data_IF_986440181369
#
_entry.id   IF_986440181369
#
_cell.length_a   1.000
_cell.length_b   1.000
_cell.length_c   1.000
_cell.angle_alpha   90.00
_cell.angle_beta   90.00
_cell.angle_gamma   90.00
#
_symmetry.space_group_name_H-M   'P 1'
#
loop_
_entity.id
_entity.type
_entity.pdbx_description
1 polymer ?
#
# COMPACT_ATOMS: atom_id res chain seq x y z
N UNK A 1 -12.05 -47.30 -34.21
CA UNK A 1 -12.90 -46.23 -33.38
C UNK A 1 -12.34 -45.49 -32.17
N UNK A 2 -11.10 -46.10 -31.68
CA UNK A 2 -10.49 -45.40 -30.03
C UNK A 2 -9.83 -44.43 -30.05
N UNK A 3 -9.37 -44.08 -31.37
CA UNK A 3 -8.30 -43.16 -31.60
C UNK A 3 -8.56 -41.91 -31.94
N UNK A 4 -9.87 -42.23 -32.54
CA UNK A 4 -10.71 -40.50 -32.77
C UNK A 4 -10.93 -39.79 -31.12
N UNK A 5 -11.82 -40.51 -30.57
CA UNK A 5 -12.40 -40.44 -29.20
C UNK A 5 -10.90 -39.23 -28.17
N UNK A 6 -10.00 -40.46 -28.50
CA UNK A 6 -8.56 -39.21 -27.36
C UNK A 6 -8.24 -38.11 -27.96
N UNK A 7 -8.25 -37.59 -29.41
CA UNK A 7 -8.02 -36.72 -30.35
C UNK A 7 -9.16 -36.13 -29.76
N UNK A 8 -10.46 -35.96 -29.97
CA UNK A 8 -11.48 -34.92 -29.16
C UNK A 8 -11.61 -34.30 -28.21
N UNK A 9 -10.84 -35.14 -26.99
CA UNK A 9 -10.99 -35.16 -25.34
C UNK A 9 -9.59 -34.52 -24.99
N UNK A 10 -8.64 -34.29 -25.98
CA UNK A 10 -7.40 -33.57 -26.00
C UNK A 10 -7.01 -32.32 -26.60
N UNK A 11 -8.13 -32.06 -27.70
CA UNK A 11 -8.39 -30.78 -28.48
C UNK A 11 -9.51 -30.00 -27.13
N UNK A 12 -10.50 -30.74 -26.40
CA UNK A 12 -10.94 -30.37 -25.62
C UNK A 12 -10.45 -29.50 -24.44
N UNK A 13 -9.47 -29.94 -23.97
CA UNK A 13 -8.83 -29.96 -22.57
C UNK A 13 -7.48 -28.41 -23.09
N UNK A 14 -6.91 -28.47 -23.95
CA UNK A 14 -5.97 -26.97 -24.66
C UNK A 14 -7.42 -25.99 -24.84
N UNK A 15 -8.44 -26.23 -25.27
CA UNK A 15 -9.17 -24.98 -25.36
C UNK A 15 -9.53 -24.24 -24.56
N UNK A 16 -9.92 -24.57 -22.88
CA UNK A 16 -10.16 -24.42 -21.65
C UNK A 16 -8.86 -23.05 -21.50
N UNK A 17 -7.67 -23.74 -20.90
CA UNK A 17 -6.15 -23.01 -20.75
C UNK A 17 -6.60 -21.87 -21.24
N UNK A 18 -6.44 -21.76 -22.86
CA UNK A 18 -6.16 -20.39 -23.19
C UNK A 18 -6.85 -19.39 -22.55
N UNK A 19 -8.47 -19.72 -22.60
CA UNK A 19 -9.45 -18.71 -22.37
C UNK A 19 -9.48 -18.10 -20.50
N UNK A 20 -8.55 -19.09 -19.99
CA UNK A 20 -8.46 -19.23 -18.20
C UNK A 20 -6.85 -18.47 -18.47
N UNK A 21 -6.12 -18.26 -19.07
CA UNK A 21 -5.06 -17.13 -18.93
C UNK A 21 -5.63 -15.87 -19.51
N UNK A 22 -6.28 -16.00 -20.53
CA UNK A 22 -6.78 -14.56 -20.93
C UNK A 22 -7.17 -13.86 -19.58
N UNK A 23 -8.16 -14.33 -19.01
CA UNK A 23 -9.35 -13.72 -18.03
C UNK A 23 -8.24 -13.41 -17.02
N UNK A 24 -6.94 -13.78 -16.20
CA UNK A 24 -6.15 -13.81 -15.75
C UNK A 24 -5.69 -12.09 -15.86
N UNK A 25 -4.92 -12.47 -17.04
CA UNK A 25 -4.15 -10.77 -17.47
C UNK A 25 -5.27 -9.76 -17.29
N UNK A 26 -6.31 -9.44 -17.84
CA UNK A 26 -7.36 -8.62 -17.36
C UNK A 26 -7.60 -8.38 -15.83
N UNK A 27 -7.81 -9.61 -15.03
CA UNK A 27 -8.20 -9.24 -13.67
C UNK A 27 -6.95 -8.60 -13.01
N UNK A 28 -5.65 -8.80 -13.11
CA UNK A 28 -4.33 -8.69 -12.85
C UNK A 28 -4.11 -7.37 -13.36
N UNK A 29 -4.42 -6.89 -14.73
CA UNK A 29 -4.40 -5.51 -14.90
C UNK A 29 -5.48 -4.54 -14.21
N UNK A 30 -6.48 -5.05 -14.00
CA UNK A 30 -7.74 -4.48 -13.09
C UNK A 30 -7.04 -4.40 -12.24
N UNK A 31 -6.23 -4.82 -10.90
CA UNK A 31 -6.30 -4.83 -9.94
C UNK A 31 -4.75 -4.14 -9.64
N UNK A 32 -3.79 -3.89 -10.69
CA UNK A 32 -2.67 -3.03 -10.59
C UNK A 32 -2.70 -1.77 -11.08
N UNK A 33 -3.69 -1.35 -11.80
CA UNK A 33 -4.24 0.01 -11.99
C UNK A 33 -4.74 0.69 -10.83
N UNK A 34 -5.91 -0.29 -10.28
CA UNK A 34 -6.38 0.02 -8.69
C UNK A 34 -5.85 0.63 -8.01
N UNK A 35 -4.46 -0.20 -7.51
CA UNK A 35 -3.80 -0.04 -6.52
C UNK A 35 -2.95 1.05 -6.85
N UNK A 36 -2.40 1.31 -7.97
CA UNK A 36 -1.82 2.45 -8.22
C UNK A 36 -3.04 3.73 -8.47
N UNK A 37 -3.98 3.98 -8.59
CA UNK A 37 -4.80 4.69 -8.31
C UNK A 37 -5.10 5.15 -6.60
N UNK A 38 -5.09 3.95 -6.04
CA UNK A 38 -5.13 4.18 -4.49
C UNK A 38 -4.32 4.73 -3.71
N UNK A 39 -2.81 4.53 -4.05
CA UNK A 39 -1.73 4.82 -4.04
C UNK A 39 -1.57 6.18 -4.15
N UNK A 40 -1.70 7.13 -5.56
CA UNK A 40 -1.94 7.92 -5.57
C UNK A 40 -3.07 8.67 -5.01
N UNK A 41 -3.93 8.52 -3.99
CA UNK A 41 -5.38 8.91 -3.23
C UNK A 41 -4.54 8.87 -1.37
N UNK A 42 -3.54 7.69 -1.27
CA UNK A 42 -2.69 7.69 -0.58
C UNK A 42 -1.98 9.22 0.21
N UNK A 43 -1.13 9.21 -1.22
CA UNK A 43 0.02 9.95 -1.25
C UNK A 43 -0.96 11.94 -1.14
N UNK A 44 -1.89 11.98 -1.97
CA UNK A 44 -2.73 13.02 -2.01
C UNK A 44 -3.53 13.31 -0.57
N UNK A 45 -3.64 12.54 0.04
CA UNK A 45 -4.28 12.54 1.74
C UNK A 45 -2.97 13.14 2.62
N UNK A 46 -1.85 12.06 2.38
CA UNK A 46 -0.46 12.37 2.89
C UNK A 46 -0.05 13.74 2.86
N UNK A 47 -0.13 13.93 1.35
CA UNK A 47 0.23 16.26 0.95
C UNK A 47 -0.98 16.72 2.02
N UNK A 48 -2.12 16.57 2.01
CA UNK A 48 -2.60 17.31 2.70
C UNK A 48 -2.78 17.48 4.12
N UNK A 49 -2.54 15.84 4.89
CA UNK A 49 -2.08 16.28 5.81
C UNK A 49 -0.75 16.91 6.12
N UNK A 50 0.25 17.14 6.26
CA UNK A 50 1.39 17.45 5.69
C UNK A 50 1.31 19.44 5.34
N UNK A 51 0.24 19.60 4.29
CA UNK A 51 0.21 21.11 4.48
C UNK A 51 -0.47 22.12 5.43
N UNK A 52 -0.86 21.63 6.57
CA UNK A 52 -1.93 22.06 7.66
C UNK A 52 -1.86 21.57 8.25
N UNK A 53 -1.82 22.10 10.09
CA UNK A 53 -1.65 23.77 10.04
C UNK A 53 -0.12 23.75 10.18
N UNK A 54 0.36 24.98 9.12
CA UNK A 54 1.46 25.47 8.75
C UNK A 54 2.28 26.01 10.59
N UNK A 55 1.34 26.23 11.03
CA UNK A 55 1.76 27.09 12.37
C UNK A 55 2.30 26.31 13.30
N UNK A 56 2.08 24.92 13.58
CA UNK A 56 2.70 23.94 14.47
C UNK A 56 3.55 23.32 14.60
N UNK A 57 4.80 22.98 14.86
CA UNK A 57 5.63 22.65 15.23
C UNK A 57 5.66 21.04 15.64
N UNK A 58 4.62 20.78 16.08
CA UNK A 58 3.89 19.31 16.48
C UNK A 58 3.78 18.65 15.71
N UNK A 59 4.51 17.04 14.78
CA UNK A 59 3.31 16.55 13.83
C UNK A 59 1.98 15.95 14.35
N UNK A 60 1.74 15.85 15.82
CA UNK A 60 0.42 15.17 15.88
C UNK A 60 -0.28 16.38 15.73
N UNK A 61 -0.32 17.58 16.12
CA UNK A 61 -1.12 18.03 15.22
C UNK A 61 -1.36 18.54 14.05
N UNK A 62 -1.06 17.69 13.30
CA UNK A 62 -1.14 17.74 11.75
C UNK A 62 -2.22 16.75 11.35
N UNK A 63 -1.97 15.67 11.77
CA UNK A 63 -3.16 14.33 12.22
C UNK A 63 -3.98 14.85 12.56
N UNK A 64 -4.02 15.32 14.24
CA UNK A 64 -5.85 16.39 14.81
C UNK A 64 -6.58 16.79 13.42
N UNK A 65 -5.59 17.97 12.82
CA UNK A 65 -6.15 18.76 11.82
C UNK A 65 -6.77 18.06 10.87
N UNK A 66 -6.57 17.08 10.51
CA UNK A 66 -6.85 15.89 9.27
C UNK A 66 -6.92 14.15 9.59
N UNK A 67 -8.34 14.44 10.31
CA UNK A 67 -8.74 12.87 10.65
C UNK A 67 -9.29 12.27 9.75
N UNK A 68 -10.29 12.72 8.84
CA UNK A 68 -10.44 12.05 7.54
C UNK A 68 -9.37 11.26 6.50
N UNK A 69 -8.86 11.94 6.22
CA UNK A 69 -7.44 12.17 5.21
C UNK A 69 -7.10 10.83 6.66
N UNK A 70 -6.47 11.37 7.08
CA UNK A 70 -5.58 9.97 8.32
C UNK A 70 -6.23 8.94 8.41
N UNK A 71 -7.50 8.82 8.37
CA UNK A 71 -8.39 7.37 8.57
C UNK A 71 -8.71 6.84 7.33
N UNK A 72 -8.33 7.48 6.43
CA UNK A 72 -8.21 7.10 4.96
C UNK A 72 -7.00 6.03 4.89
N UNK A 73 -5.66 6.98 4.89
CA UNK A 73 -4.80 6.32 4.76
C UNK A 73 -4.39 4.86 5.34
N UNK A 74 -4.95 4.88 6.89
CA UNK A 74 -4.79 3.94 7.80
C UNK A 74 -6.10 2.84 7.02
N UNK A 75 -7.05 2.91 6.67
CA UNK A 75 -8.02 2.21 5.80
C UNK A 75 -7.52 1.26 4.74
N UNK A 76 -6.16 2.17 4.16
CA UNK A 76 -6.11 1.13 2.79
C UNK A 76 -4.68 -0.35 3.50
N UNK A 77 -4.41 0.15 4.51
CA UNK A 77 -4.01 -1.14 5.45
C UNK A 77 -2.81 -1.14 4.74
N UNK A 78 -2.78 -2.76 4.15
CA UNK A 78 -1.04 -3.20 3.62
C UNK A 78 -0.48 -2.56 2.45
N UNK A 79 -1.70 -2.00 1.89
CA UNK A 79 -1.52 -1.36 0.42
C UNK A 79 -0.67 -0.08 0.74
N UNK A 80 -1.28 1.08 1.69
CA UNK A 80 -0.72 1.90 2.61
C UNK A 80 0.93 1.95 3.01
N UNK A 81 0.93 0.39 4.01
CA UNK A 81 2.00 0.49 4.72
C UNK A 81 3.09 0.10 3.25
N UNK A 82 3.11 -0.88 2.28
CA UNK A 82 3.36 -1.26 1.43
C UNK A 82 4.18 -0.01 0.76
N UNK A 83 3.29 1.20 0.25
CA UNK A 83 4.01 2.56 -0.32
C UNK A 83 4.82 2.75 0.56
N UNK A 84 4.36 3.25 1.83
CA UNK A 84 5.32 4.43 3.01
C UNK A 84 6.70 3.33 2.78
N UNK A 85 6.65 2.09 3.33
CA UNK A 85 8.10 1.60 3.36
C UNK A 85 8.18 1.68 1.98
N UNK A 86 8.40 1.93 0.93
CA UNK A 86 8.71 2.02 -0.82
C UNK A 86 9.39 3.80 -0.30
N UNK A 87 8.37 4.44 -0.15
CA UNK A 87 8.81 5.40 0.10
C UNK A 87 9.59 6.07 0.82
N UNK A 88 10.10 5.17 2.46
CA UNK A 88 10.96 5.84 2.96
C UNK A 88 12.51 5.11 2.34
N UNK A 89 12.56 3.87 1.40
CA UNK A 89 13.47 3.52 0.60
C UNK A 89 13.96 4.43 -0.23
N UNK A 90 13.08 5.35 -0.43
CA UNK A 90 13.95 6.71 -1.73
C UNK A 90 14.71 7.72 -1.00
N UNK A 91 14.32 7.84 -0.20
CA UNK A 91 14.55 8.69 0.42
C UNK A 91 15.72 8.65 2.06
N UNK A 92 16.30 9.26 2.68
CA UNK A 92 17.47 9.20 3.55
C UNK A 92 16.66 10.83 4.72
N UNK A 93 15.75 11.07 4.11
CA UNK A 93 15.08 12.45 4.87
C UNK A 93 14.30 11.96 6.29
N UNK A 94 14.39 12.85 6.97
CA UNK A 94 13.31 12.81 8.49
C UNK A 94 12.89 14.33 8.75
N UNK A 95 11.62 14.35 8.51
CA UNK A 95 10.68 15.37 8.62
C UNK A 95 9.76 15.20 8.78
N UNK A 96 8.67 15.96 8.78
CA UNK A 96 6.96 15.96 8.77
C UNK A 96 6.44 14.81 8.24
N UNK A 97 6.92 14.88 7.01
CA UNK A 97 6.28 13.67 6.35
C UNK A 97 6.39 12.41 6.78
N UNK A 98 8.12 11.72 7.04
CA UNK A 98 8.47 10.77 7.40
C UNK A 98 7.44 10.48 8.89
N UNK A 99 7.81 11.50 9.82
CA UNK A 99 6.66 11.29 11.05
C UNK A 99 5.48 10.86 10.74
N UNK A 100 5.01 11.56 10.01
CA UNK A 100 3.85 11.25 9.44
C UNK A 100 3.56 9.65 8.64
N UNK A 101 3.95 9.37 8.02
CA UNK A 101 3.97 7.88 7.46
C UNK A 101 4.68 6.75 8.37
N UNK A 102 4.97 6.80 9.07
CA UNK A 102 5.59 5.92 10.39
C UNK A 102 4.38 5.94 11.50
N UNK A 103 3.91 7.05 11.78
CA UNK A 103 2.50 7.13 12.81
C UNK A 103 1.28 6.03 11.95
N UNK A 104 1.19 6.66 10.60
CA UNK A 104 0.53 5.77 9.80
C UNK A 104 0.58 4.10 9.82
N UNK A 105 1.69 3.67 9.66
CA UNK A 105 2.66 2.39 9.58
C UNK A 105 1.97 1.99 10.96
N UNK A 106 1.94 2.40 12.14
CA UNK A 106 2.31 2.43 13.33
C UNK A 106 1.00 1.43 13.64
N UNK A 107 -0.36 2.61 13.23
CA UNK A 107 -1.64 2.65 13.51
C UNK A 107 -2.00 1.84 12.43
N UNK A 108 -1.95 1.26 11.47
CA UNK A 108 -1.96 -0.38 10.28
C UNK A 108 -1.32 -1.35 10.83
N UNK A 109 -0.57 -1.46 11.69
CA UNK A 109 0.43 -2.28 12.33
C UNK A 109 -0.39 -2.77 13.35
N UNK A 110 -0.88 -1.93 13.98
CA UNK A 110 -1.58 -2.58 15.22
C UNK A 110 -0.72 -2.82 16.54
N UNK A 111 -1.30 -4.37 16.68
CA UNK A 111 -0.62 -5.10 18.20
C UNK A 111 0.80 -5.72 17.42
N UNK A 112 0.78 -5.96 15.49
CA UNK A 112 1.42 -6.51 14.96
C UNK A 112 3.07 -5.63 15.07
N UNK A 113 2.88 -4.25 15.19
CA UNK A 113 4.06 -3.38 15.55
C UNK A 113 5.14 -3.73 16.05
N UNK A 114 6.07 -4.44 15.62
CA UNK A 114 7.41 -4.77 16.68
C UNK A 114 7.98 -3.43 17.31
N UNK A 115 7.89 -2.17 16.97
CA UNK A 115 8.59 -1.13 17.46
C UNK A 115 7.27 -0.30 18.41
N UNK A 116 7.95 -0.21 19.45
CA UNK A 116 7.25 0.39 20.94
C UNK A 116 8.33 1.96 20.81
N UNK A 117 9.35 2.27 20.93
CA UNK A 117 9.66 3.28 20.76
C UNK A 117 10.26 4.05 19.71
N UNK A 118 9.80 5.48 19.46
CA UNK A 118 10.63 5.56 18.11
C UNK A 118 10.36 7.38 17.89
N UNK A 119 11.67 8.41 17.77
CA UNK A 119 11.18 9.80 18.26
C UNK A 119 11.29 10.62 16.66
N UNK A 120 11.47 9.92 16.04
CA UNK A 120 11.24 10.51 14.44
C UNK A 120 11.12 9.52 13.16
N UNK A 121 10.60 9.72 12.44
CA UNK A 121 9.92 8.62 11.33
C UNK A 121 10.76 7.74 10.53
N UNK A 122 12.10 8.39 10.36
CA UNK A 122 13.28 7.53 10.05
C UNK A 122 13.52 6.59 10.96
N UNK A 123 13.79 6.99 12.33
CA UNK A 123 13.96 5.92 13.32
C UNK A 123 13.03 5.27 13.00
N UNK A 124 11.61 4.93 13.40
CA UNK A 124 10.27 4.06 13.59
C UNK A 124 11.06 3.03 11.47
N UNK A 125 11.04 3.53 10.74
CA UNK A 125 11.20 2.77 9.66
C UNK A 125 12.94 1.87 10.00
N UNK A 126 13.81 2.35 10.28
CA UNK A 126 15.17 2.00 10.61
C UNK A 126 14.77 0.61 11.52
N UNK A 127 14.09 1.13 12.86
CA UNK A 127 13.91 -0.16 13.38
C UNK A 127 13.13 -1.04 12.97
N UNK A 128 12.18 -0.86 11.92
CA UNK A 128 11.06 -1.77 11.82
C UNK A 128 11.46 -2.55 10.23
N UNK A 129 12.86 -2.33 9.46
CA UNK A 129 13.73 -3.26 8.21
C UNK A 129 14.51 -4.37 8.99
N UNK A 130 14.76 -3.99 10.49
CA UNK A 130 15.80 -5.05 10.88
C UNK A 130 15.18 -6.28 11.06
#
# INVERSE_FOLDING_TARGET
MKRLSTIIIVSLLFLTACSYAEMIDEKVAGEEVTNQQNEQEIEYALTKIIGSPSASSNPNDYVKAHPEEFAYIVGQGELALGYFLSEFKKTSTDGLREYVMALACTEILGSLNPIENWETGRAWYNSYKQ
#
